data_IF_342461159998
#
_entry.id   IF_342461159998
#
_cell.length_a   1.000
_cell.length_b   1.000
_cell.length_c   1.000
_cell.angle_alpha   90.00
_cell.angle_beta   90.00
_cell.angle_gamma   90.00
#
_symmetry.space_group_name_H-M   'P 1'
#
loop_
_entity.id
_entity.type
_entity.pdbx_description
1 polymer ?
#
# COMPACT_ATOMS: atom_id res chain seq x y z
N UNK A 1 26.15 13.68 33.58
CA UNK A 1 25.44 13.25 32.97
C UNK A 1 25.28 12.53 32.30
N UNK A 2 25.33 13.33 31.65
CA UNK A 2 24.72 12.90 31.11
C UNK A 2 24.14 12.56 30.12
N UNK A 3 24.16 12.72 29.69
CA UNK A 3 24.04 12.64 28.56
C UNK A 3 23.74 11.96 27.87
N UNK A 4 23.57 12.22 27.86
CA UNK A 4 22.94 11.72 26.62
C UNK A 4 23.03 11.59 25.76
N UNK A 5 23.49 11.55 26.09
CA UNK A 5 22.46 11.22 24.98
C UNK A 5 22.15 11.11 24.17
N UNK A 6 22.38 11.07 24.27
CA UNK A 6 22.40 10.34 23.46
C UNK A 6 22.18 10.34 22.47
N UNK A 7 22.35 10.28 22.68
CA UNK A 7 22.37 9.52 21.36
C UNK A 7 21.95 9.31 21.13
N UNK A 8 21.60 9.56 21.41
CA UNK A 8 21.19 9.23 20.84
C UNK A 8 20.66 9.08 20.00
N UNK A 9 20.51 9.67 20.51
CA UNK A 9 19.67 9.89 20.13
C UNK A 9 19.89 9.57 18.75
N UNK A 10 20.16 9.32 18.94
CA UNK A 10 20.57 8.95 18.09
C UNK A 10 20.00 8.58 16.93
N UNK A 11 20.11 8.13 16.13
CA UNK A 11 19.05 7.85 15.85
C UNK A 11 18.75 7.76 15.03
N UNK A 12 19.49 7.36 14.07
CA UNK A 12 19.96 6.93 12.95
C UNK A 12 18.99 6.19 12.31
N UNK A 13 18.19 6.04 12.44
CA UNK A 13 17.64 5.23 12.14
C UNK A 13 16.81 6.61 10.82
N UNK A 14 17.35 7.49 10.79
CA UNK A 14 16.66 8.67 9.60
C UNK A 14 16.47 7.88 8.52
N UNK A 15 17.46 6.87 7.84
CA UNK A 15 17.55 6.42 6.70
C UNK A 15 16.18 5.56 6.73
N UNK A 16 15.73 4.91 8.03
CA UNK A 16 15.09 3.98 8.22
C UNK A 16 13.56 4.39 8.00
N UNK A 17 13.45 5.63 8.70
CA UNK A 17 12.08 6.73 8.44
C UNK A 17 11.70 7.30 7.35
N UNK A 18 12.54 6.88 6.36
CA UNK A 18 12.90 8.20 5.09
C UNK A 18 11.91 7.40 4.22
N UNK A 19 10.68 8.49 3.31
CA UNK A 19 10.21 7.36 2.72
C UNK A 19 10.24 8.14 1.37
N UNK A 20 10.23 7.12 0.37
CA UNK A 20 10.71 7.97 -0.63
C UNK A 20 10.02 6.70 -1.90
N UNK A 21 9.51 5.78 -1.64
CA UNK A 21 8.54 5.31 -2.53
C UNK A 21 7.69 5.36 -3.01
N UNK A 22 6.94 5.22 -4.17
CA UNK A 22 6.05 5.88 -5.15
C UNK A 22 4.91 4.62 -5.42
N UNK A 23 3.74 4.41 -5.18
CA UNK A 23 2.89 3.45 -5.78
C UNK A 23 1.72 4.19 -6.54
N UNK A 24 1.65 3.51 -7.79
CA UNK A 24 0.54 4.21 -8.24
C UNK A 24 -0.76 2.86 -8.70
N UNK A 25 -1.91 2.64 -8.44
CA UNK A 25 -2.51 1.85 -8.81
C UNK A 25 -4.27 1.91 -9.13
N UNK A 26 -3.90 1.14 -10.10
CA UNK A 26 -5.73 1.33 -10.84
C UNK A 26 -6.61 -0.10 -10.22
N UNK A 27 -7.07 0.53 -9.24
CA UNK A 27 -7.94 -0.70 -8.27
C UNK A 27 -9.28 -1.39 -8.68
N UNK A 28 -8.87 -2.91 -8.66
CA UNK A 28 -10.20 -3.26 -9.72
C UNK A 28 -9.99 -5.18 -9.04
N UNK A 29 -11.23 -5.89 -9.45
CA UNK A 29 -10.67 -7.27 -8.53
C UNK A 29 -9.31 -7.52 -9.49
N UNK A 30 -9.02 -7.46 -10.66
CA UNK A 30 -7.36 -7.53 -10.81
C UNK A 30 -7.20 -5.56 -10.93
N UNK A 31 -6.18 -5.50 -9.52
CA UNK A 31 -5.63 -4.30 -9.63
C UNK A 31 -4.35 -4.04 -10.15
N UNK A 32 -4.38 -3.12 -11.26
CA UNK A 32 -2.68 -2.81 -11.90
C UNK A 32 -2.01 -1.92 -11.15
N UNK A 33 -0.50 -2.07 -11.10
CA UNK A 33 0.31 -1.64 -10.19
C UNK A 33 1.34 -1.08 -10.85
N UNK A 34 2.13 0.23 -10.02
CA UNK A 34 3.63 0.42 -10.60
C UNK A 34 3.91 1.11 -9.40
N UNK A 35 5.05 0.26 -9.17
CA UNK A 35 5.74 0.46 -7.77
C UNK A 35 7.42 1.34 -8.14
N UNK A 36 7.84 2.92 -7.64
CA UNK A 36 9.06 3.17 -7.90
C UNK A 36 10.08 3.05 -7.02
N UNK A 37 10.67 1.84 -6.33
CA UNK A 37 11.67 1.85 -5.09
C UNK A 37 12.42 3.47 -4.61
N UNK A 38 12.92 3.03 -3.59
CA UNK A 38 14.15 4.39 -3.57
C UNK A 38 15.25 4.45 -3.84
N UNK A 39 15.55 3.14 -4.63
CA UNK A 39 16.82 3.40 -5.44
C UNK A 39 16.43 3.93 -7.23
N UNK A 40 15.15 4.31 -7.48
CA UNK A 40 14.60 4.79 -8.23
C UNK A 40 14.47 3.61 -9.86
N UNK A 41 14.37 2.30 -9.28
CA UNK A 41 13.93 1.38 -10.11
C UNK A 41 12.31 1.52 -10.49
N UNK A 42 11.49 1.52 -11.47
CA UNK A 42 10.48 0.89 -11.25
C UNK A 42 9.63 -0.03 -12.21
N UNK A 43 9.24 -1.31 -11.17
CA UNK A 43 8.14 -2.31 -11.47
C UNK A 43 6.64 -1.94 -11.76
N UNK A 44 6.19 -2.74 -12.39
CA UNK A 44 4.70 -2.81 -12.51
C UNK A 44 4.01 -4.21 -12.70
N UNK A 45 2.69 -4.65 -12.70
CA UNK A 45 2.55 -5.57 -13.04
C UNK A 45 0.52 -5.55 -12.65
N UNK A 46 0.44 -6.60 -12.61
CA UNK A 46 -1.42 -6.86 -12.25
C UNK A 46 -1.21 -7.74 -10.80
N UNK A 47 -2.00 -7.56 -10.23
CA UNK A 47 -2.39 -8.12 -9.16
C UNK A 47 -3.65 -8.71 -8.57
N UNK A 48 -4.31 -10.19 -8.34
CA UNK A 48 -5.65 -10.52 -8.29
C UNK A 48 -5.86 -10.76 -6.48
N UNK A 49 -6.73 -10.07 -5.84
CA UNK A 49 -7.01 -10.70 -4.61
C UNK A 49 -8.28 -11.18 -4.26
N UNK A 50 -8.70 -11.80 -5.68
CA UNK A 50 -9.80 -12.50 -5.37
C UNK A 50 -9.95 -14.16 -4.33
N UNK A 51 -11.04 -13.74 -3.45
CA UNK A 51 -11.12 -15.23 -2.85
C UNK A 51 -11.27 -16.23 -3.44
N UNK A 52 -10.86 -17.28 -2.16
CA UNK A 52 -10.88 -18.90 -3.09
C UNK A 52 -12.44 -19.09 -2.83
N UNK A 53 -12.73 -20.28 -2.98
CA UNK A 53 -13.74 -20.56 -3.47
C UNK A 53 -14.60 -21.08 -1.60
N UNK A 54 -13.91 -21.20 -1.28
CA UNK A 54 -14.17 -21.57 0.24
C UNK A 54 -13.94 -19.89 1.46
N UNK A 55 -13.26 -18.92 1.02
CA UNK A 55 -13.17 -18.06 1.50
C UNK A 55 -14.09 -17.21 1.69
N UNK A 56 -13.70 -16.58 2.66
CA UNK A 56 -15.03 -15.47 3.17
C UNK A 56 -14.58 -14.56 2.42
N UNK A 57 -15.39 -13.07 2.11
CA UNK A 57 -15.39 -12.01 1.04
C UNK A 57 -14.52 -10.98 2.05
N UNK A 58 -14.43 -11.34 3.37
CA UNK A 58 -13.16 -10.51 3.65
C UNK A 58 -11.58 -10.73 3.76
N UNK A 59 -11.40 -11.62 3.07
CA UNK A 59 -10.09 -12.10 2.73
C UNK A 59 -9.24 -11.66 1.79
N UNK A 60 -10.31 -11.16 0.69
CA UNK A 60 -10.05 -10.36 -0.42
C UNK A 60 -9.13 -8.88 0.17
N UNK A 61 -9.47 -8.11 1.13
CA UNK A 61 -8.87 -7.28 1.67
C UNK A 61 -7.63 -7.29 2.79
N UNK A 62 -7.89 -8.98 2.97
CA UNK A 62 -6.37 -9.03 4.27
C UNK A 62 -5.64 -9.19 3.19
N UNK A 63 -5.70 -10.16 2.02
CA UNK A 63 -4.80 -10.20 1.21
C UNK A 63 -4.49 -9.03 0.40
N UNK A 64 -4.93 -8.06 0.03
CA UNK A 64 -4.77 -6.68 -0.52
C UNK A 64 -4.09 -5.97 0.53
N UNK A 65 -4.49 -5.95 2.12
CA UNK A 65 -3.01 -5.75 3.40
C UNK A 65 -2.06 -6.02 3.33
N UNK A 66 -1.86 -7.61 3.24
CA UNK A 66 -0.49 -7.84 3.42
C UNK A 66 -0.07 -7.69 2.12
N UNK A 67 -0.70 -7.60 0.93
CA UNK A 67 0.33 -6.97 -0.32
C UNK A 67 1.08 -5.77 -0.24
N UNK A 68 -0.10 -4.67 0.11
CA UNK A 68 0.50 -3.72 0.44
C UNK A 68 1.91 -3.53 1.87
N UNK A 69 1.65 -4.06 2.05
CA UNK A 69 2.75 -4.04 3.66
C UNK A 69 4.13 -4.60 2.71
N UNK A 70 3.70 -5.80 2.10
CA UNK A 70 4.95 -6.60 1.82
C UNK A 70 5.74 -5.58 0.67
N UNK A 71 5.04 -4.48 -0.18
CA UNK A 71 5.42 -3.60 -0.86
C UNK A 71 5.94 -2.67 -0.67
N UNK A 72 5.57 -2.03 1.00
CA UNK A 72 6.32 -0.99 1.41
C UNK A 72 7.46 -1.87 2.38
N UNK A 73 7.32 -2.93 2.30
CA UNK A 73 9.04 -3.72 2.79
C UNK A 73 9.73 -3.50 1.85
N UNK A 74 9.35 -4.15 0.59
CA UNK A 74 10.98 -4.12 -0.53
C UNK A 74 10.72 -3.15 -1.02
N UNK A 75 10.18 -2.01 -0.70
CA UNK A 75 10.38 -0.51 -1.77
C UNK A 75 11.38 0.33 -1.22
N UNK A 76 11.67 0.42 0.09
CA UNK A 76 11.83 1.12 1.27
C UNK A 76 10.36 1.90 1.33
N UNK A 77 10.16 2.48 2.57
CA UNK A 77 8.56 2.94 3.00
C UNK A 77 8.00 3.76 1.91
N UNK A 78 6.92 3.54 1.61
CA UNK A 78 6.46 4.03 0.56
C UNK A 78 5.63 5.89 0.84
N UNK A 79 6.24 6.89 0.37
CA UNK A 79 5.93 8.06 0.51
C UNK A 79 4.28 8.50 0.14
N UNK A 80 4.03 7.87 -0.82
CA UNK A 80 3.17 8.89 -2.10
C UNK A 80 2.46 7.34 -2.54
N UNK A 81 1.04 7.31 -2.29
CA UNK A 81 0.33 6.68 -3.26
C UNK A 81 -0.61 7.42 -4.12
N UNK A 82 -0.66 6.87 -5.55
CA UNK A 82 -1.72 7.81 -6.12
C UNK A 82 -2.40 6.18 -7.05
N UNK A 83 -3.75 6.86 -6.65
CA UNK A 83 -4.86 5.92 -7.62
C UNK A 83 -6.15 7.07 -8.29
N UNK A 84 -6.47 6.08 -9.47
CA UNK A 84 -8.00 7.20 -9.79
C UNK A 84 -8.85 6.96 -8.48
N UNK A 85 -9.77 7.43 -8.72
CA UNK A 85 -11.08 8.06 -8.27
C UNK A 85 -12.13 7.57 -9.48
N UNK A 86 -12.67 5.95 -8.98
CA UNK A 86 -13.42 5.88 -9.94
C UNK A 86 -14.91 5.93 -9.72
N UNK A 87 -15.40 6.85 -10.19
CA UNK A 87 -17.51 6.94 -9.60
C UNK A 87 -18.26 6.40 -10.80
N UNK A 88 -18.03 5.69 -11.67
CA UNK A 88 -18.60 4.82 -12.48
C UNK A 88 -18.26 3.18 -12.76
N UNK A 89 -18.89 2.17 -12.67
CA UNK A 89 -18.84 1.15 -12.28
C UNK A 89 -19.86 0.39 -13.49
N UNK A 90 -19.27 -0.71 -14.03
CA UNK A 90 -19.73 -1.51 -14.90
C UNK A 90 -21.16 -2.24 -14.18
N UNK A 91 -21.02 -2.38 -12.73
CA UNK A 91 -22.18 -2.86 -12.21
C UNK A 91 -22.08 -2.88 -10.56
N UNK A 92 -22.97 -3.31 -9.88
CA UNK A 92 -23.23 -3.03 -8.37
C UNK A 92 -21.58 -3.91 -7.92
N UNK A 93 -21.34 -5.29 -8.03
CA UNK A 93 -20.43 -5.59 -7.66
C UNK A 93 -18.83 -4.84 -8.25
N UNK A 94 -18.62 -4.93 -9.19
CA UNK A 94 -17.68 -3.91 -9.20
C UNK A 94 -17.53 -2.57 -8.33
N UNK A 95 -18.64 -2.07 -8.08
CA UNK A 95 -18.31 -0.72 -7.08
C UNK A 95 -18.28 -1.11 -5.79
N UNK A 96 -18.98 -2.28 -5.34
CA UNK A 96 -18.79 -3.08 -3.66
C UNK A 96 -17.07 -3.13 -4.06
N UNK A 97 -16.69 -3.68 -4.77
CA UNK A 97 -14.83 -4.03 -4.73
C UNK A 97 -14.21 -3.07 -4.99
N UNK A 98 -14.46 -1.76 -5.68
CA UNK A 98 -13.28 -1.02 -5.86
C UNK A 98 -13.60 0.05 -4.13
N UNK A 99 -15.02 -0.13 -3.87
CA UNK A 99 -14.88 0.89 -2.23
C UNK A 99 -14.21 -0.28 -1.81
N UNK A 100 -14.88 -1.04 -1.48
CA UNK A 100 -13.81 -1.74 -0.25
C UNK A 100 -12.61 -1.76 -0.53
N UNK A 101 -11.74 -1.61 -1.59
CA UNK A 101 -10.41 -1.58 -1.78
C UNK A 101 -9.90 -0.55 -1.37
N UNK A 102 -10.32 1.24 -2.03
CA UNK A 102 -10.58 2.28 -1.79
C UNK A 102 -10.69 2.19 0.14
N UNK A 103 -11.32 1.57 0.91
CA UNK A 103 -11.25 1.86 1.80
C UNK A 103 -9.93 1.33 3.02
N UNK A 104 -9.97 0.50 2.17
CA UNK A 104 -8.47 -0.72 2.85
C UNK A 104 -7.54 0.05 2.61
N UNK A 105 -7.51 0.86 1.63
CA UNK A 105 -6.28 1.21 1.11
C UNK A 105 -5.69 2.75 1.92
N UNK A 106 -6.92 3.46 1.78
CA UNK A 106 -6.99 4.61 2.79
C UNK A 106 -6.64 4.42 4.06
N UNK A 107 -7.21 3.61 4.86
CA UNK A 107 -7.54 3.22 6.18
C UNK A 107 -5.76 2.67 6.50
N UNK A 108 -5.28 1.90 5.27
CA UNK A 108 -3.78 1.31 5.76
C UNK A 108 -2.50 2.25 5.71
N UNK A 109 -2.94 3.31 4.91
CA UNK A 109 -2.43 4.27 4.12
C UNK A 109 -1.96 5.21 5.84
N UNK A 110 -3.54 5.87 6.27
CA UNK A 110 -3.23 6.82 7.49
C UNK A 110 -2.40 6.00 8.43
N UNK A 111 -3.02 4.55 8.84
CA UNK A 111 -2.30 4.43 9.74
C UNK A 111 -0.97 4.31 9.50
N UNK A 112 -0.19 4.27 8.52
CA UNK A 112 1.37 4.82 8.13
C UNK A 112 1.56 5.97 8.20
N UNK A 113 0.48 6.64 8.18
CA UNK A 113 1.04 8.68 8.08
C UNK A 113 1.80 8.83 6.56
N UNK A 114 1.16 7.78 5.20
CA UNK A 114 1.32 8.37 4.26
C UNK A 114 -0.08 9.14 3.80
#
# INVERSE_FOLDING_TARGET
MNTPIPAQDIRPEPAATHRSGILALDLGTTTGWALRSHDGLITSGTASFRPGRFDGGGMRYLRFTNWLTELDRLSGPIAAIWFEEVRRHAGTDAAHIYGGLMATLTSWAELRGI
#
